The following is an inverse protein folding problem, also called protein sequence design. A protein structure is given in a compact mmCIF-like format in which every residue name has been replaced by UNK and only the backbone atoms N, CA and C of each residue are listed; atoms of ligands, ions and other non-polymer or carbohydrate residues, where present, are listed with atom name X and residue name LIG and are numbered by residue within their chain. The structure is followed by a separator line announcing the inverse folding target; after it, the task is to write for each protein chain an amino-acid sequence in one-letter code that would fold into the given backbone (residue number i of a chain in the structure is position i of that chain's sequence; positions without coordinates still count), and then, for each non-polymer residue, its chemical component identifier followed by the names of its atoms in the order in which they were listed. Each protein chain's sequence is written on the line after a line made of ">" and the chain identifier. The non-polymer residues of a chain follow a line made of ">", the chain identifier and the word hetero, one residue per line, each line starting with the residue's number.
data_IF_659893127797
#
_entry.id   IF_659893127797
#
_cell.length_a   1.000
_cell.length_b   1.000
_cell.length_c   1.000
_cell.angle_alpha   90.00
_cell.angle_beta   90.00
_cell.angle_gamma   90.00
#
_symmetry.space_group_name_H-M   'P 1'
#
loop_
_entity.id
_entity.type
_entity.pdbx_description
1 polymer ?
#
# COMPACT_ATOMS: atom_id res chain seq x y z
N UNK A 1 3.78 -5.73 29.72
CA UNK A 1 3.39 -6.27 28.34
C UNK A 1 3.64 -5.78 26.55
N UNK A 2 4.70 -4.31 26.83
CA UNK A 2 4.85 -3.90 25.81
C UNK A 2 5.89 -4.36 24.87
N UNK A 3 7.26 -4.99 25.65
CA UNK A 3 7.82 -5.92 25.25
C UNK A 3 7.81 -6.74 24.33
N UNK A 4 6.84 -8.00 24.53
CA UNK A 4 6.86 -9.04 23.81
C UNK A 4 6.15 -8.21 22.63
N UNK A 5 5.25 -7.05 22.60
CA UNK A 5 4.63 -6.63 21.16
C UNK A 5 5.69 -6.22 20.62
N UNK A 6 6.67 -5.47 20.92
CA UNK A 6 7.28 -4.56 19.67
C UNK A 6 8.49 -5.58 19.17
N UNK A 7 9.02 -7.03 20.44
CA UNK A 7 9.73 -8.03 19.15
C UNK A 7 8.55 -8.87 18.69
N UNK A 8 7.49 -9.10 18.82
CA UNK A 8 6.43 -9.95 18.17
C UNK A 8 6.51 -9.09 16.77
N UNK A 9 5.85 -7.99 16.99
CA UNK A 9 6.07 -6.82 15.59
C UNK A 9 7.47 -6.52 14.84
N UNK A 10 8.40 -6.82 15.41
CA UNK A 10 9.75 -6.81 14.81
C UNK A 10 9.64 -8.11 14.58
N UNK A 11 10.16 -9.14 14.70
CA UNK A 11 10.10 -10.10 13.93
C UNK A 11 8.92 -10.84 12.65
N UNK A 12 7.71 -10.09 13.03
CA UNK A 12 6.45 -10.06 11.78
C UNK A 12 6.68 -9.45 10.60
N UNK A 13 7.74 -8.32 10.67
CA UNK A 13 8.32 -7.49 9.99
C UNK A 13 9.24 -7.73 9.02
N UNK A 14 10.25 -8.71 10.17
CA UNK A 14 11.30 -9.32 9.39
C UNK A 14 11.09 -10.54 8.32
N UNK A 15 9.66 -11.21 8.47
CA UNK A 15 9.56 -12.23 7.37
C UNK A 15 8.44 -11.87 6.13
N UNK A 16 7.92 -10.69 6.45
CA UNK A 16 7.44 -10.42 5.29
C UNK A 16 8.37 -10.18 3.97
N UNK A 17 8.10 -9.96 3.14
CA UNK A 17 8.78 -9.95 1.55
C UNK A 17 8.84 -8.12 1.13
N UNK A 18 10.02 -7.74 1.08
CA UNK A 18 10.08 -6.37 0.91
C UNK A 18 9.74 -5.68 -0.76
N UNK A 19 9.14 -5.00 -1.69
CA UNK A 19 8.89 -4.77 -3.02
C UNK A 19 10.21 -3.51 -2.86
N UNK A 20 10.86 -3.76 -4.36
CA UNK A 20 12.44 -3.19 -4.31
C UNK A 20 12.27 -2.79 -5.54
N UNK A 21 10.98 -2.72 -6.61
CA UNK A 21 11.41 -2.10 -8.12
C UNK A 21 10.81 -0.90 -8.03
N UNK A 22 11.68 0.16 -8.33
CA UNK A 22 11.48 1.51 -8.56
C UNK A 22 10.38 1.85 -9.23
N UNK A 23 9.15 2.78 -9.01
CA UNK A 23 8.25 3.16 -9.47
C UNK A 23 8.74 4.50 -10.68
N UNK A 24 8.12 4.56 -11.69
CA UNK A 24 7.47 5.61 -12.95
C UNK A 24 7.65 6.93 -12.08
N UNK A 25 8.26 7.57 -12.57
CA UNK A 25 7.95 9.43 -12.20
C UNK A 25 6.63 10.12 -11.63
N UNK A 26 5.61 9.18 -12.56
CA UNK A 26 3.94 9.54 -11.47
C UNK A 26 3.66 8.73 -10.85
N UNK A 27 3.77 9.28 -9.85
CA UNK A 27 2.78 8.30 -8.59
C UNK A 27 1.65 8.99 -8.23
N UNK A 28 0.40 8.53 -8.32
CA UNK A 28 -0.95 8.78 -7.72
C UNK A 28 -1.17 8.67 -6.86
N UNK A 29 -1.58 9.67 -5.37
CA UNK A 29 -1.38 9.37 -4.36
C UNK A 29 -3.11 9.84 -3.59
N UNK A 30 -3.71 8.84 -2.90
CA UNK A 30 -4.82 8.94 -2.53
C UNK A 30 -5.01 9.02 -1.30
N UNK A 31 -5.47 9.82 -0.14
CA UNK A 31 -5.94 9.87 1.21
C UNK A 31 -7.16 10.08 1.95
N UNK A 32 -7.46 9.37 2.44
CA UNK A 32 -8.94 9.34 3.14
C UNK A 32 -8.84 9.31 4.51
N UNK A 33 -8.69 10.11 5.53
CA UNK A 33 -8.69 9.79 6.55
C UNK A 33 -10.23 9.42 7.60
N UNK A 34 -9.93 8.02 7.84
CA UNK A 34 -11.35 7.82 8.33
C UNK A 34 -11.78 9.32 9.62
N UNK A 35 -12.93 9.48 9.34
CA UNK A 35 -13.58 10.41 10.80
C UNK A 35 -15.19 10.49 11.19
N UNK A 36 -15.28 10.01 12.67
CA UNK A 36 -16.49 9.71 12.74
C UNK A 36 -17.26 11.23 12.86
N UNK A 37 -18.81 11.05 12.31
CA UNK A 37 -19.30 12.62 12.03
C UNK A 37 -19.87 12.28 13.08
N UNK A 38 -20.57 13.09 14.40
CA UNK A 38 -21.94 13.01 14.91
C UNK A 38 -23.04 14.31 14.73
N UNK A 39 -23.76 14.04 14.10
CA UNK A 39 -24.90 15.67 13.95
C UNK A 39 -25.77 15.57 15.04
N UNK A 40 -25.90 16.50 15.77
CA UNK A 40 -26.51 17.13 16.78
C UNK A 40 -28.27 17.84 15.88
N UNK A 41 -29.17 17.78 16.06
CA UNK A 41 -30.76 17.83 15.31
C UNK A 41 -30.83 19.18 15.47
N UNK A 42 -29.73 20.67 15.76
CA UNK A 42 -30.04 21.71 15.94
C UNK A 42 -28.41 22.46 14.91
N UNK A 43 -28.19 21.41 14.06
CA UNK A 43 -26.81 21.83 12.86
C UNK A 43 -25.81 22.12 13.29
N UNK A 44 -25.37 21.29 14.71
CA UNK A 44 -24.05 21.10 15.37
C UNK A 44 -23.58 19.75 14.71
N UNK A 45 -22.20 19.92 14.66
CA UNK A 45 -21.58 18.57 14.63
C UNK A 45 -20.12 18.17 15.63
N UNK A 46 -20.36 16.94 15.78
CA UNK A 46 -18.87 16.88 16.09
C UNK A 46 -18.13 16.04 15.52
N UNK A 47 -16.98 15.97 15.44
CA UNK A 47 -15.72 15.52 14.34
C UNK A 47 -14.94 15.00 15.58
N UNK A 48 -14.48 13.30 15.05
CA UNK A 48 -13.20 12.52 16.03
C UNK A 48 -12.72 11.65 14.79
N UNK A 49 -11.42 10.93 15.17
CA UNK A 49 -10.82 10.78 14.56
C UNK A 49 -11.67 9.12 14.29
N UNK A 50 -11.34 8.98 13.57
CA UNK A 50 -12.05 7.06 13.33
C UNK A 50 -11.10 5.94 14.17
N UNK A 51 -10.96 6.11 15.31
CA UNK A 51 -9.98 5.08 15.77
C UNK A 51 -8.65 5.67 15.61
N UNK A 52 -7.11 5.39 15.49
CA UNK A 52 -5.83 5.04 15.93
C UNK A 52 -5.22 4.93 14.80
N UNK A 53 -5.08 4.38 13.69
CA UNK A 53 -4.77 4.53 11.72
C UNK A 53 -6.03 5.14 11.01
N UNK A 54 -6.47 6.17 11.10
CA UNK A 54 -7.69 7.12 10.17
C UNK A 54 -6.67 7.45 8.52
N UNK A 55 -5.74 7.55 8.73
CA UNK A 55 -4.71 8.28 7.88
C UNK A 55 -4.44 7.04 6.98
N UNK A 56 -4.54 5.72 6.29
CA UNK A 56 -4.11 5.22 5.47
C UNK A 56 -4.26 5.17 4.31
N UNK A 57 -3.13 5.21 3.17
CA UNK A 57 -2.93 5.81 2.15
C UNK A 57 -3.28 4.89 0.65
N UNK A 58 -3.27 4.78 -0.39
CA UNK A 58 -3.76 4.65 -1.24
C UNK A 58 -3.19 4.91 -2.20
N UNK A 59 -1.72 3.78 -2.86
CA UNK A 59 -1.02 4.71 -3.95
C UNK A 59 -1.15 3.84 -5.49
N UNK A 60 -1.81 4.80 -6.65
CA UNK A 60 -1.45 4.22 -7.70
C UNK A 60 -0.22 4.27 -8.58
N UNK A 61 0.55 2.79 -8.53
CA UNK A 61 1.44 2.96 -8.82
C UNK A 61 1.95 2.42 -10.27
N UNK A 62 2.51 2.78 -11.11
CA UNK A 62 3.34 2.56 -12.14
C UNK A 62 4.59 2.39 -12.72
N UNK A 63 4.48 0.91 -13.47
CA UNK A 63 6.11 0.32 -14.01
C UNK A 63 6.19 0.32 -15.26
N UNK A 64 6.98 1.09 -16.14
CA UNK A 64 7.33 0.84 -17.42
C UNK A 64 8.90 0.23 -17.87
N UNK A 65 8.86 -0.93 -18.19
CA UNK A 65 10.22 -1.94 -17.93
C UNK A 65 10.19 -2.85 -18.94
N UNK A 66 11.16 -3.62 -19.47
CA UNK A 66 11.35 -4.66 -20.23
C UNK A 66 10.89 -5.76 -19.46
N UNK A 67 9.52 -6.63 -20.62
CA UNK A 67 8.95 -7.55 -20.40
C UNK A 67 8.97 -8.75 -19.26
N UNK A 68 10.52 -8.80 -18.77
CA UNK A 68 11.06 -9.85 -17.97
C UNK A 68 10.88 -9.04 -16.65
N UNK A 69 11.57 -8.29 -16.23
CA UNK A 69 10.77 -7.30 -15.51
C UNK A 69 9.72 -7.30 -14.68
N UNK A 70 9.10 -7.00 -15.78
CA UNK A 70 7.47 -6.41 -15.05
C UNK A 70 6.70 -8.01 -15.00
N UNK A 71 7.38 -8.93 -15.32
CA UNK A 71 6.83 -10.52 -14.94
C UNK A 71 7.40 -10.58 -13.96
N UNK A 72 8.60 -10.33 -13.05
CA UNK A 72 8.73 -10.45 -11.46
C UNK A 72 8.25 -9.70 -10.94
N UNK A 73 7.61 -8.92 -11.30
CA UNK A 73 6.39 -7.36 -10.43
C UNK A 73 5.11 -8.69 -10.63
N UNK A 74 4.60 -8.83 -12.16
CA UNK A 74 3.55 -9.52 -11.69
C UNK A 74 3.60 -10.66 -10.89
N UNK A 75 4.52 -11.87 -11.22
CA UNK A 75 4.61 -12.68 -9.90
C UNK A 75 4.73 -12.55 -8.78
N UNK A 76 5.23 -11.41 -8.32
CA UNK A 76 5.51 -10.99 -6.66
C UNK A 76 4.10 -10.21 -6.39
N UNK A 77 3.02 -9.97 -7.32
CA UNK A 77 1.59 -9.46 -6.53
C UNK A 77 0.70 -10.99 -6.38
N UNK A 78 1.16 -11.65 -7.85
CA UNK A 78 0.29 -12.82 -7.70
C UNK A 78 1.06 -14.22 -6.73
N UNK A 79 1.98 -14.17 -6.41
CA UNK A 79 2.15 -14.74 -4.97
C UNK A 79 1.77 -14.40 -3.89
N UNK A 80 1.19 -12.38 -3.42
CA UNK A 80 0.94 -12.29 -2.60
C UNK A 80 -0.83 -12.20 -2.44
N UNK A 81 -1.14 -12.57 -4.13
CA UNK A 81 -2.54 -12.84 -4.22
C UNK A 81 -3.92 -11.94 -3.31
N UNK A 82 -3.59 -10.93 -3.67
CA UNK A 82 -4.48 -9.78 -3.31
C UNK A 82 -4.48 -9.50 -1.50
N UNK A 83 -4.27 -10.58 -0.76
CA UNK A 83 -4.49 -10.28 0.87
C UNK A 83 -3.63 -10.48 1.62
N UNK A 84 -2.15 -10.84 1.23
CA UNK A 84 -0.62 -10.72 1.76
C UNK A 84 -0.48 -9.72 1.74
N UNK A 85 -0.23 -8.79 2.92
CA UNK A 85 1.18 -8.00 3.19
C UNK A 85 2.12 -8.09 3.25
N UNK A 86 2.75 -6.91 2.04
CA UNK A 86 4.37 -6.54 1.81
C UNK A 86 4.50 -4.78 2.22
N UNK A 87 6.02 -5.29 2.68
CA UNK A 87 6.78 -3.88 2.78
C UNK A 87 7.27 -3.15 1.60
N UNK A 88 6.81 -2.07 1.65
CA UNK A 88 7.44 -1.43 0.65
C UNK A 88 7.26 0.18 1.26
N UNK A 89 8.65 1.10 0.53
CA UNK A 89 8.69 2.41 0.78
C UNK A 89 8.42 3.20 -0.31
N UNK A 90 7.53 3.87 -0.23
CA UNK A 90 6.65 5.30 -1.08
C UNK A 90 7.99 6.62 -0.74
N UNK A 91 7.56 6.68 -2.93
CA UNK A 91 8.77 7.75 -3.32
C UNK A 91 8.45 8.97 -2.40
N UNK A 92 7.26 9.03 -2.32
CA UNK A 92 6.93 10.55 -1.49
C UNK A 92 7.61 10.78 -0.04
N UNK A 93 7.19 9.74 0.64
CA UNK A 93 7.54 9.93 2.12
C UNK A 93 9.33 9.54 2.27
N UNK A 94 9.74 8.23 1.63
CA UNK A 94 10.50 7.39 2.41
C UNK A 94 10.58 6.79 3.62
N UNK A 95 8.99 6.27 3.94
CA UNK A 95 8.73 5.91 5.56
C UNK A 95 7.95 4.08 4.86
N UNK A 96 8.72 3.14 5.17
CA UNK A 96 8.41 2.14 5.27
C UNK A 96 7.32 1.85 5.88
N UNK A 97 6.34 1.49 5.27
CA UNK A 97 5.02 0.83 5.19
C UNK A 97 4.68 -0.49 5.28
N UNK A 98 3.44 -1.26 5.42
CA UNK A 98 2.85 -2.29 5.01
C UNK A 98 1.71 -1.97 4.00
N UNK A 99 1.90 -2.86 2.78
CA UNK A 99 0.91 -2.74 1.76
C UNK A 99 0.59 -4.02 0.89
N UNK A 100 -0.88 -3.95 0.86
CA UNK A 100 -1.60 -4.88 -0.03
C UNK A 100 -1.80 -4.41 -1.52
N UNK A 101 -2.10 -5.02 -2.15
CA UNK A 101 -2.33 -5.20 -3.56
C UNK A 101 -3.24 -6.08 -4.15
N UNK A 102 -4.36 -5.29 -4.13
CA UNK A 102 -6.18 -6.29 -4.46
C UNK A 102 -5.96 -6.50 -5.60
N UNK A 103 -5.50 -5.30 -7.08
CA UNK A 103 -5.75 -5.21 -7.97
C UNK A 103 -4.77 -4.63 -8.72
N UNK A 104 -4.11 -5.39 -10.11
CA UNK A 104 -3.33 -4.94 -10.78
C UNK A 104 -3.56 -5.00 -12.44
N UNK A 105 -3.18 -4.38 -13.26
CA UNK A 105 -3.05 -4.14 -14.59
C UNK A 105 -1.91 -4.57 -15.42
N UNK A 106 -1.80 -5.24 -16.69
CA UNK A 106 -0.42 -5.54 -17.64
C UNK A 106 -1.49 -4.88 -18.92
N UNK A 107 0.10 -4.36 -19.21
CA UNK A 107 -0.66 -4.36 -20.79
C UNK A 107 0.90 -4.68 -21.39
N UNK A 108 0.58 -5.26 -22.73
CA UNK A 108 1.62 -6.15 -22.85
C UNK A 108 2.29 -5.40 -24.21
N UNK A 109 3.32 -4.80 -24.43
CA UNK A 109 3.64 -4.12 -25.82
C UNK A 109 4.87 -4.53 -26.28
N UNK A 110 4.94 -5.75 -26.92
CA UNK A 110 6.41 -6.24 -27.60
C UNK A 110 7.43 -6.40 -26.53
N UNK A 111 8.52 -5.75 -26.57
CA UNK A 111 9.63 -5.76 -25.68
C UNK A 111 9.37 -5.29 -24.45
N UNK A 112 8.71 -4.13 -23.82
CA UNK A 112 8.55 -3.47 -23.22
C UNK A 112 7.08 -3.39 -22.64
N UNK A 113 7.11 -3.84 -21.17
CA UNK A 113 5.84 -4.20 -20.73
C UNK A 113 5.02 -2.62 -19.85
N UNK A 114 4.08 -2.66 -19.15
CA UNK A 114 3.50 -1.93 -18.05
C UNK A 114 3.09 -2.36 -17.19
N UNK A 115 3.05 -1.95 -15.70
CA UNK A 115 2.44 -2.49 -14.99
C UNK A 115 1.73 -1.54 -13.84
N UNK A 116 0.49 -1.52 -13.82
CA UNK A 116 -0.42 -0.10 -12.88
C UNK A 116 -0.95 -1.50 -11.86
N UNK A 117 -0.45 -1.12 -10.57
CA UNK A 117 -1.10 -1.56 -9.40
C UNK A 117 -1.65 -0.23 -8.16
N UNK A 118 -2.43 -0.95 -7.86
CA UNK A 118 -2.98 -0.21 -6.50
C UNK A 118 -2.61 -0.57 -5.72
N UNK A 119 -1.48 0.06 -4.98
CA UNK A 119 -0.99 -0.28 -3.42
C UNK A 119 -1.55 0.58 -1.99
N UNK A 120 -2.77 -0.28 -0.96
CA UNK A 120 -3.53 -0.34 -0.23
C UNK A 120 -2.56 -0.05 1.13
N UNK A 121 -2.63 0.73 2.22
CA UNK A 121 -1.54 0.86 3.47
C UNK A 121 -2.62 -0.14 4.46
N UNK A 122 -1.82 -0.74 4.64
CA UNK A 122 -2.77 -1.86 5.76
C UNK A 122 -1.77 -1.81 7.29
N UNK A 123 -2.58 -2.01 8.48
CA UNK A 123 -1.97 -1.73 9.58
C UNK A 123 -1.37 -3.32 10.53
N UNK A 124 -2.11 -4.41 9.31
CA UNK A 124 -2.14 -5.69 10.29
C UNK A 124 -0.81 -5.81 10.25
#
# INVERSE_FOLDING_TARGET
>A
MGLMSIVLHYYRLKSMRTFNWPVDQTLQVKVAPRVKVVKFGDGYEQRAPDGLNTDLRTYTVKFSAESADINLIDKFLTEHAGYQAFVWVPPDRYKTGRYKCAEWSKEVSGLWDTLTATFEQVVI
#
